data_IF_706638667157
#
_entry.id   IF_706638667157
#
_cell.length_a   1.000
_cell.length_b   1.000
_cell.length_c   1.000
_cell.angle_alpha   90.00
_cell.angle_beta   90.00
_cell.angle_gamma   90.00
#
_symmetry.space_group_name_H-M   'P 1'
#
loop_
_entity.id
_entity.type
_entity.pdbx_description
1 polymer ?
#
# COMPACT_ATOMS: atom_id res chain seq x y z
N UNK A 1 -2.21 4.35 18.24
CA UNK A 1 -0.78 3.60 18.29
C UNK A 1 0.02 4.33 17.47
N UNK A 2 -0.63 4.29 15.96
CA UNK A 2 0.55 5.37 14.96
C UNK A 2 -0.02 6.16 15.06
N UNK A 3 -0.88 6.95 15.34
CA UNK A 3 -0.82 8.96 15.69
C UNK A 3 -0.38 8.91 16.78
N UNK A 4 -0.31 8.09 17.93
CA UNK A 4 0.15 9.05 18.92
C UNK A 4 1.74 8.77 19.18
N UNK A 5 2.10 7.57 17.86
CA UNK A 5 3.79 7.95 17.81
C UNK A 5 3.98 8.60 16.67
N UNK A 6 3.25 9.56 15.95
CA UNK A 6 3.27 10.69 15.35
C UNK A 6 3.40 9.91 13.89
N UNK A 7 3.11 8.43 13.74
CA UNK A 7 3.19 7.99 12.52
C UNK A 7 1.62 7.07 11.85
N UNK A 8 1.28 8.15 11.77
CA UNK A 8 -0.38 7.82 10.87
C UNK A 8 0.55 7.69 9.30
N UNK A 9 0.53 6.48 8.90
CA UNK A 9 0.53 6.07 7.31
C UNK A 9 -0.49 5.85 6.38
N UNK A 10 -2.04 5.03 6.78
CA UNK A 10 -3.12 5.34 6.09
C UNK A 10 -4.64 5.11 6.55
N UNK A 11 -5.43 5.26 5.70
CA UNK A 11 -6.96 5.33 6.50
C UNK A 11 -7.66 4.28 5.04
N UNK A 12 -8.20 3.58 5.61
CA UNK A 12 -8.90 2.16 5.32
C UNK A 12 -10.51 2.49 5.70
N UNK A 13 -11.71 2.08 4.41
CA UNK A 13 -12.76 1.73 5.05
C UNK A 13 -13.48 0.67 4.42
N UNK A 14 -14.62 -0.19 4.53
CA UNK A 14 -15.42 -0.97 3.64
C UNK A 14 -15.95 -0.06 2.69
N UNK A 15 -15.84 -0.41 1.41
CA UNK A 15 -15.90 -0.04 0.26
C UNK A 15 -17.89 -0.62 0.28
N UNK A 16 -17.87 -1.35 0.93
CA UNK A 16 -19.68 -2.22 0.91
C UNK A 16 -20.04 -2.43 2.62
N UNK A 17 -21.27 -2.66 2.58
CA UNK A 17 -21.56 -3.43 3.67
C UNK A 17 -21.35 -4.38 4.46
N UNK A 18 -20.84 -5.35 3.42
CA UNK A 18 -20.17 -6.70 3.47
C UNK A 18 -19.22 -6.81 4.11
N UNK A 19 -18.17 -5.49 4.13
CA UNK A 19 -16.53 -5.56 4.28
C UNK A 19 -15.98 -6.53 3.44
N UNK A 20 -15.93 -6.99 2.35
CA UNK A 20 -15.91 -8.00 1.54
C UNK A 20 -14.72 -7.08 0.05
N UNK A 21 -14.98 -5.55 0.46
CA UNK A 21 -14.25 -4.93 -0.77
C UNK A 21 -13.45 -3.66 0.48
N UNK A 22 -12.28 -2.80 0.22
CA UNK A 22 -12.17 -2.14 1.00
C UNK A 22 -11.43 -0.90 0.34
N UNK A 23 -11.49 0.11 0.55
CA UNK A 23 -10.91 1.40 -0.32
C UNK A 23 -10.03 2.19 0.83
N UNK A 24 -9.20 3.29 0.81
CA UNK A 24 -8.56 4.28 1.28
C UNK A 24 -7.65 4.80 0.54
N UNK A 25 -6.39 5.56 1.42
CA UNK A 25 -5.19 6.27 1.06
C UNK A 25 -4.48 5.67 1.98
N UNK A 26 -3.26 5.21 1.30
CA UNK A 26 -1.84 5.38 2.45
C UNK A 26 -0.88 6.31 2.04
N UNK A 27 0.02 6.71 3.02
CA UNK A 27 0.92 7.76 2.42
C UNK A 27 2.60 6.99 3.50
N UNK A 28 3.54 7.55 2.47
CA UNK A 28 4.77 7.19 3.01
C UNK A 28 5.60 8.87 2.64
N UNK A 29 6.18 9.23 3.72
CA UNK A 29 7.05 10.21 3.56
C UNK A 29 8.37 10.04 3.50
N UNK A 30 8.82 10.97 2.77
CA UNK A 30 10.29 10.53 2.21
C UNK A 30 10.86 11.79 1.99
N UNK A 31 12.12 12.44 2.02
CA UNK A 31 13.02 13.33 2.46
C UNK A 31 11.89 14.62 2.63
N UNK A 32 11.12 14.29 3.45
CA UNK A 32 10.06 15.73 4.54
C UNK A 32 8.94 15.89 3.32
N UNK A 33 8.54 15.04 2.52
CA UNK A 33 7.24 15.33 1.37
C UNK A 33 6.49 14.33 1.84
N UNK A 34 5.49 14.43 1.40
CA UNK A 34 4.43 13.42 2.24
C UNK A 34 3.55 12.80 0.78
N UNK A 35 3.98 11.46 0.42
CA UNK A 35 3.84 11.06 -0.90
C UNK A 35 2.36 9.92 -0.35
N UNK A 36 1.41 10.14 -1.18
CA UNK A 36 -0.47 9.78 -0.95
C UNK A 36 -0.51 9.05 -2.14
N UNK A 37 -1.18 8.10 -1.57
CA UNK A 37 -1.32 7.04 -2.97
C UNK A 37 -2.61 5.96 -2.48
N UNK A 38 -4.02 6.16 -3.44
CA UNK A 38 -5.37 5.31 -3.49
C UNK A 38 -4.93 3.83 -3.40
N UNK A 39 -5.39 3.05 -2.47
CA UNK A 39 -5.28 1.60 -1.66
C UNK A 39 -6.60 1.31 -2.17
N UNK A 40 -6.41 0.01 -2.60
CA UNK A 40 -7.24 -0.70 -2.29
C UNK A 40 -6.99 -2.44 -2.59
N UNK A 41 -8.22 -3.06 -2.27
CA UNK A 41 -8.00 -4.78 -1.99
C UNK A 41 -9.63 -5.18 -1.57
N UNK A 42 -9.87 -6.32 -2.45
CA UNK A 42 -10.78 -7.40 -1.84
C UNK A 42 -10.50 -8.41 -0.68
N UNK A 43 -11.32 -8.67 0.04
CA UNK A 43 -11.21 -9.91 0.68
C UNK A 43 -11.49 -11.49 0.22
N UNK A 44 -10.71 -12.29 -0.18
CA UNK A 44 -10.85 -13.54 -0.88
C UNK A 44 -11.39 -14.66 -0.33
N UNK A 45 -12.30 -15.35 -0.79
CA UNK A 45 -13.51 -16.53 -0.39
C UNK A 45 -12.47 -17.01 1.07
N UNK A 46 -11.52 -17.31 0.79
CA UNK A 46 -10.07 -18.39 2.02
C UNK A 46 -9.98 -17.17 2.96
N UNK A 47 -10.27 -15.90 3.06
CA UNK A 47 -9.53 -15.39 4.22
C UNK A 47 -10.22 -15.77 5.48
N UNK A 48 -9.43 -16.10 6.57
CA UNK A 48 -7.89 -15.82 6.80
C UNK A 48 -7.11 -16.43 5.65
N UNK A 49 -7.42 -17.87 5.85
CA UNK A 49 -6.10 -18.86 5.57
C UNK A 49 -5.44 -18.07 4.16
N UNK A 50 -5.66 -17.26 3.33
CA UNK A 50 -5.52 -16.41 2.17
C UNK A 50 -5.52 -14.85 2.65
N UNK A 51 -3.98 -14.19 2.79
CA UNK A 51 -3.78 -12.57 3.00
C UNK A 51 -4.20 -11.83 1.68
N UNK A 52 -5.32 -11.21 1.45
CA UNK A 52 -5.46 -10.61 0.44
C UNK A 52 -4.60 -9.50 -0.39
N UNK A 53 -4.69 -9.21 -1.38
CA UNK A 53 -4.13 -9.35 -2.36
C UNK A 53 -3.82 -7.31 -2.66
N UNK A 54 -3.15 -6.05 -1.80
CA UNK A 54 -3.13 -4.81 -1.82
C UNK A 54 -2.66 -4.59 -2.86
N UNK A 55 -3.55 -3.43 -3.16
CA UNK A 55 -3.33 -2.79 -4.84
C UNK A 55 -2.85 -1.11 -4.66
N UNK A 56 -2.28 -0.37 -5.37
CA UNK A 56 -1.75 0.69 -5.92
C UNK A 56 -2.00 0.87 -6.88
N UNK A 57 -3.06 1.42 -7.78
CA UNK A 57 -3.49 1.28 -8.78
C UNK A 57 -2.97 2.89 -10.04
N UNK A 58 -2.38 3.64 -8.84
CA UNK A 58 -1.54 4.87 -9.42
C UNK A 58 -0.05 4.40 -10.20
N UNK A 59 0.45 3.29 -9.28
CA UNK A 59 1.93 3.26 -9.29
C UNK A 59 2.01 2.21 -10.24
N UNK A 60 1.10 1.12 -11.01
CA UNK A 60 0.95 0.43 -11.92
C UNK A 60 1.75 0.34 -13.43
N UNK A 61 2.61 -0.36 -13.48
CA UNK A 61 3.60 0.20 -14.64
C UNK A 61 5.03 0.97 -14.34
N UNK A 62 4.66 1.88 -12.63
CA UNK A 62 5.99 2.00 -12.26
C UNK A 62 7.15 1.61 -11.93
N UNK A 63 6.69 0.55 -11.00
CA UNK A 63 8.04 -0.83 -10.78
C UNK A 63 7.73 -1.91 -11.03
N UNK A 64 8.74 -2.58 -11.02
CA UNK A 64 9.34 -4.45 -11.29
C UNK A 64 8.59 -5.27 -10.50
N UNK A 65 8.59 -4.67 -8.94
CA UNK A 65 7.51 -5.32 -7.83
C UNK A 65 5.92 -4.59 -7.86
N UNK A 66 5.70 -5.16 -9.15
CA UNK A 66 3.89 -5.08 -9.15
C UNK A 66 3.69 -6.31 -10.18
N UNK A 67 2.26 -6.84 -9.60
CA UNK A 67 1.73 -7.49 -10.93
C UNK A 67 1.12 -6.49 -11.72
N UNK A 68 0.19 -6.92 -12.83
CA UNK A 68 -1.16 -6.44 -13.85
C UNK A 68 -1.93 -5.57 -12.88
N UNK A 69 -2.72 -4.60 -12.68
CA UNK A 69 -3.71 -4.03 -12.19
C UNK A 69 -3.53 -3.53 -10.94
N UNK A 70 -1.94 -3.06 -10.48
CA UNK A 70 -1.36 -2.42 -9.15
C UNK A 70 -1.34 -3.27 -8.18
N UNK A 71 -1.65 -4.39 -8.26
CA UNK A 71 -1.03 -5.30 -7.01
C UNK A 71 0.39 -5.63 -6.61
N UNK A 72 0.50 -5.02 -5.43
CA UNK A 72 1.87 -5.02 -5.14
C UNK A 72 2.87 -6.31 -4.79
N UNK A 73 3.91 -6.53 -5.50
CA UNK A 73 4.75 -7.76 -5.11
C UNK A 73 4.99 -7.72 -4.24
N UNK A 74 4.33 -8.70 -3.01
CA UNK A 74 4.93 -8.95 -1.33
C UNK A 74 6.64 -9.85 -1.76
N UNK A 75 7.17 -9.42 -0.68
CA UNK A 75 8.50 -10.99 -0.34
C UNK A 75 7.65 -11.80 -0.43
N UNK A 76 9.20 -13.20 -0.76
CA UNK A 76 8.76 -14.40 -0.85
C UNK A 76 8.59 -14.89 0.66
N UNK A 77 8.96 -14.27 1.81
CA UNK A 77 8.66 -14.57 3.42
C UNK A 77 7.39 -14.20 3.54
N UNK A 78 6.55 -13.00 2.91
CA UNK A 78 5.28 -13.02 3.46
C UNK A 78 4.38 -14.31 3.32
N UNK A 79 4.41 -14.38 2.19
CA UNK A 79 3.44 -16.29 2.11
C UNK A 79 3.71 -16.94 2.94
N UNK A 80 4.73 -17.34 3.40
CA UNK A 80 5.12 -18.25 4.84
C UNK A 80 5.15 -18.07 5.83
N UNK A 81 5.22 -16.49 6.23
CA UNK A 81 4.71 -15.79 7.29
C UNK A 81 3.48 -15.77 7.69
N UNK A 82 2.52 -15.17 7.10
CA UNK A 82 0.91 -15.33 6.99
C UNK A 82 0.66 -16.58 7.28
N UNK A 83 0.86 -17.75 6.18
CA UNK A 83 0.07 -19.34 7.00
C UNK A 83 0.72 -19.69 7.94
N UNK A 84 1.71 -19.52 8.54
CA UNK A 84 2.19 -19.81 9.84
C UNK A 84 1.38 -19.19 11.21
N UNK A 85 0.98 -18.14 10.78
CA UNK A 85 0.11 -17.27 12.00
C UNK A 85 -1.62 -16.96 11.47
N UNK A 86 -1.93 -17.99 10.50
CA UNK A 86 -3.13 -18.08 10.42
C UNK A 86 -3.97 -19.18 11.66
N UNK A 87 -5.39 -18.48 12.08
CA UNK A 87 -6.21 -17.25 11.88
C UNK A 87 -5.73 -15.79 13.12
N UNK A 88 -4.67 -15.90 13.26
CA UNK A 88 -4.44 -15.00 13.86
C UNK A 88 -4.10 -13.43 13.36
N UNK A 89 -3.65 -13.69 12.01
CA UNK A 89 -3.59 -12.61 11.02
C UNK A 89 -4.53 -11.81 10.58
N UNK A 90 -4.41 -10.40 10.10
CA UNK A 90 -5.96 -9.93 9.25
C UNK A 90 -5.63 -8.92 8.61
N UNK A 91 -6.08 -8.21 8.68
CA UNK A 91 -6.16 -6.59 7.59
C UNK A 91 -5.11 -5.57 8.42
N UNK A 92 -4.94 -5.53 9.30
CA UNK A 92 -3.94 -4.54 9.79
C UNK A 92 -2.22 -5.39 9.95
N UNK A 93 -2.73 -6.58 9.98
CA UNK A 93 -1.09 -7.04 9.97
C UNK A 93 -0.75 -6.91 8.42
N UNK A 94 -2.01 -7.63 6.81
CA UNK A 94 -1.39 -7.39 5.82
C UNK A 94 -0.80 -5.67 5.37
N UNK A 95 -1.05 -5.02 6.04
CA UNK A 95 -0.65 -3.50 5.85
C UNK A 95 0.39 -3.27 6.19
N UNK A 96 0.61 -3.99 7.49
CA UNK A 96 2.17 -3.54 8.69
C UNK A 96 3.48 -4.24 8.04
N UNK A 97 3.05 -5.54 7.59
CA UNK A 97 3.83 -7.09 7.34
C UNK A 97 4.02 -7.06 6.08
N UNK A 98 3.39 -6.02 5.43
CA UNK A 98 3.07 -6.55 3.51
C UNK A 98 3.22 -4.60 3.35
N UNK A 99 2.33 -4.05 3.06
CA UNK A 99 2.48 -2.78 2.41
C UNK A 99 3.51 -1.83 3.22
N UNK A 100 3.64 -1.49 4.17
CA UNK A 100 4.41 -0.62 4.83
C UNK A 100 6.13 -1.03 4.67
N UNK A 101 6.55 -2.25 4.61
CA UNK A 101 8.00 -2.84 3.80
C UNK A 101 7.68 -2.65 2.32
N UNK A 102 7.02 -2.93 1.91
CA UNK A 102 6.83 -2.86 0.41
C UNK A 102 7.27 -0.75 -0.19
N UNK A 103 6.24 -0.30 0.55
CA UNK A 103 6.42 1.16 0.86
C UNK A 103 7.81 1.94 0.99
N UNK A 104 8.42 1.47 2.16
CA UNK A 104 9.14 1.58 2.54
C UNK A 104 10.85 1.29 1.64
N UNK A 105 10.35 0.33 0.64
CA UNK A 105 11.68 -0.32 -0.20
C UNK A 105 11.65 0.32 -1.81
N UNK A 106 10.31 0.99 -2.10
CA UNK A 106 9.51 0.97 -3.57
C UNK A 106 9.60 3.02 -4.34
N UNK A 107 8.96 3.13 -2.45
CA UNK A 107 8.68 4.45 -2.73
C UNK A 107 10.18 5.59 -2.89
N UNK A 108 11.50 5.40 -2.24
CA UNK A 108 12.46 6.24 -2.18
C UNK A 108 12.79 5.80 -3.80
N UNK A 109 12.81 5.03 -3.84
CA UNK A 109 13.23 4.17 -5.60
C UNK A 109 12.66 5.22 -6.61
N UNK A 110 11.19 5.18 -6.48
CA UNK A 110 10.17 5.48 -7.26
C UNK A 110 10.13 7.41 -7.49
N UNK A 111 10.42 7.66 -5.87
CA UNK A 111 10.96 9.39 -6.08
C UNK A 111 11.91 9.84 -6.70
N UNK A 112 13.20 8.90 -6.85
CA UNK A 112 14.85 9.11 -6.95
C UNK A 112 14.81 9.54 -8.41
N UNK A 113 14.53 8.61 -8.98
CA UNK A 113 13.84 8.19 -10.18
C UNK A 113 12.76 9.01 -10.94
N UNK A 114 12.22 9.75 -10.07
CA UNK A 114 11.68 11.00 -11.07
C UNK A 114 10.20 10.00 -11.50
N UNK A 115 9.67 8.85 -11.29
CA UNK A 115 8.82 7.81 -12.34
C UNK A 115 7.16 8.39 -10.95
N UNK A 116 7.43 9.01 -9.89
CA UNK A 116 6.70 9.69 -9.11
C UNK A 116 7.07 10.77 -9.09
N UNK A 117 6.46 12.03 -8.85
CA UNK A 117 6.45 13.60 -8.35
C UNK A 117 5.52 13.74 -7.20
N UNK A 118 5.87 15.06 -6.17
CA UNK A 118 5.31 15.04 -5.09
C UNK A 118 3.96 16.03 -5.93
N UNK A 119 3.13 16.39 -5.07
CA UNK A 119 1.76 16.94 -5.68
C UNK A 119 2.33 18.31 -5.72
N UNK A 120 2.99 18.70 -5.17
CA UNK A 120 3.04 20.53 -5.35
C UNK A 120 4.54 20.61 -6.90
N UNK A 121 5.05 19.63 -7.15
CA UNK A 121 5.82 19.63 -8.24
C UNK A 121 5.15 19.81 -9.53
N UNK A 122 3.75 19.06 -9.40
CA UNK A 122 2.54 18.90 -10.59
C UNK A 122 2.34 20.63 -10.87
N UNK A 123 1.65 21.04 -10.30
CA UNK A 123 0.89 22.49 -9.69
C UNK A 123 1.98 23.33 -10.66
N UNK A 124 3.60 22.91 -10.69
CA UNK A 124 4.74 24.62 -11.67
C UNK A 124 4.18 24.41 -13.02
N UNK A 125 4.11 22.95 -13.35
CA UNK A 125 4.76 22.50 -14.73
C UNK A 125 3.32 22.97 -15.43
N UNK A 126 1.98 23.32 -14.96
CA UNK A 126 0.92 23.58 -15.58
C UNK A 126 0.62 25.51 -15.90
N UNK A 127 1.62 26.06 -15.32
CA UNK A 127 1.63 27.25 -15.38
C UNK A 127 2.89 28.11 -16.11
N UNK A 128 3.97 27.09 -16.97
CA UNK A 128 4.77 27.50 -17.95
C UNK A 128 4.09 27.52 -19.12
#
# INVERSE_FOLDING_TARGET
MNKSNDNDWFRISAANPEGTRWTGKCWYVHNLLKYEFDLQFDIPVTYPATAPELELPELDGKTQKMYRGGKICLTVHFKPLWAKNCPRFGIAHALCLGLAPWLAAEIPILVDSGMIKHKDDATTSDES
#
